data_IF_196106850727
#
_entry.id   IF_196106850727
#
_cell.length_a   1.000
_cell.length_b   1.000
_cell.length_c   1.000
_cell.angle_alpha   90.00
_cell.angle_beta   90.00
_cell.angle_gamma   90.00
#
_symmetry.space_group_name_H-M   'P 1'
#
loop_
_entity.id
_entity.type
_entity.pdbx_description
1 polymer ?
#
# COMPACT_ATOMS: atom_id res chain seq x y z
N UNK A 1 -1.01 5.09 -16.43
CA UNK A 1 -2.16 5.67 -16.25
C UNK A 1 -3.87 4.67 -16.24
N UNK A 2 -3.64 3.65 -16.43
CA UNK A 2 -4.70 2.58 -16.79
C UNK A 2 -5.37 1.92 -15.25
N UNK A 3 -4.69 2.12 -14.43
CA UNK A 3 -4.92 1.12 -13.12
C UNK A 3 -6.05 1.90 -12.28
N UNK A 4 -5.66 3.50 -12.03
CA UNK A 4 -6.93 4.22 -11.00
C UNK A 4 -7.86 4.33 -12.29
N UNK A 5 -8.10 4.60 -13.36
CA UNK A 5 -9.11 4.79 -14.49
C UNK A 5 -10.00 3.42 -14.65
N UNK A 6 -9.70 2.21 -14.50
CA UNK A 6 -10.18 0.69 -14.50
C UNK A 6 -11.24 0.41 -13.65
N UNK A 7 -10.93 1.05 -12.52
CA UNK A 7 -11.82 1.15 -11.19
C UNK A 7 -12.89 2.01 -11.27
N UNK A 8 -12.47 3.66 -11.71
CA UNK A 8 -14.06 4.16 -11.66
C UNK A 8 -15.34 3.62 -12.52
N UNK A 9 -14.48 2.78 -13.56
CA UNK A 9 -15.32 1.90 -14.57
C UNK A 9 -16.31 0.77 -14.24
N UNK A 10 -15.44 0.07 -13.03
CA UNK A 10 -16.17 -0.91 -11.81
C UNK A 10 -16.96 -0.35 -11.31
N UNK A 11 -17.17 0.63 -10.50
CA UNK A 11 -17.90 1.33 -9.34
C UNK A 11 -19.00 1.79 -10.41
N UNK A 12 -18.95 2.49 -11.81
CA UNK A 12 -20.20 2.45 -12.45
C UNK A 12 -21.40 1.41 -13.28
N UNK A 13 -20.61 -0.14 -13.51
CA UNK A 13 -21.61 -1.02 -14.13
C UNK A 13 -22.30 -1.70 -12.77
N UNK A 14 -21.26 -1.52 -11.62
CA UNK A 14 -22.21 -2.40 -9.98
C UNK A 14 -23.12 -1.04 -9.47
N UNK A 15 -22.78 0.12 -9.74
CA UNK A 15 -23.81 0.82 -9.13
C UNK A 15 -25.17 0.96 -9.98
N UNK A 16 -25.36 0.59 -11.14
CA UNK A 16 -26.35 0.62 -11.86
C UNK A 16 -27.39 -0.87 -11.38
N UNK A 17 -26.46 -1.85 -11.20
CA UNK A 17 -27.16 -3.15 -10.76
C UNK A 17 -27.50 -2.82 -9.32
N UNK A 18 -26.92 -2.22 -8.33
CA UNK A 18 -27.48 -2.02 -6.94
C UNK A 18 -28.55 -1.08 -7.06
N UNK A 19 -28.60 0.00 -7.52
CA UNK A 19 -29.45 0.97 -7.78
C UNK A 19 -31.06 0.47 -8.66
N UNK A 20 -30.91 -0.29 -9.47
CA UNK A 20 -31.52 -1.33 -9.84
C UNK A 20 -32.78 -2.24 -8.95
N UNK A 21 -31.95 -2.62 -8.05
CA UNK A 21 -32.14 -3.30 -6.58
C UNK A 21 -32.75 -2.54 -5.39
N UNK A 22 -32.40 -1.33 -5.66
CA UNK A 22 -32.55 -0.62 -4.20
C UNK A 22 -34.23 -0.05 -4.62
N UNK A 23 -34.71 0.03 -5.68
CA UNK A 23 -35.95 0.36 -5.74
C UNK A 23 -37.50 0.04 -4.95
N UNK A 24 -36.81 -1.02 -4.62
CA UNK A 24 -38.28 -1.89 -3.55
C UNK A 24 -38.39 -2.17 -2.50
N UNK A 25 -37.50 -1.74 -1.46
CA UNK A 25 -37.69 -1.84 0.08
C UNK A 25 -37.00 -1.37 0.98
N UNK A 26 -37.03 -0.57 2.29
CA UNK A 26 -36.25 -0.24 3.04
C UNK A 26 -35.29 -1.00 3.96
N UNK A 27 -34.23 -1.50 3.18
CA UNK A 27 -33.21 -2.48 4.33
C UNK A 27 -31.89 -2.36 3.66
N UNK A 28 -31.15 -2.56 4.39
CA UNK A 28 -29.73 -2.32 4.48
C UNK A 28 -29.68 -3.69 3.17
N UNK A 29 -29.05 -3.16 1.99
CA UNK A 29 -29.06 -4.26 0.87
C UNK A 29 -27.88 -5.18 1.15
N UNK A 30 -27.81 -6.75 1.34
CA UNK A 30 -26.95 -7.59 1.20
C UNK A 30 -27.51 -7.63 -0.15
N UNK A 31 -26.71 -7.73 -0.82
CA UNK A 31 -26.71 -8.15 -2.85
C UNK A 31 -25.90 -9.07 -2.77
N UNK A 32 -26.92 -10.38 -2.39
CA UNK A 32 -26.24 -11.63 -2.84
C UNK A 32 -25.97 -11.95 -4.26
N UNK A 33 -24.16 -11.47 -5.09
CA UNK A 33 -23.83 -11.55 -6.62
C UNK A 33 -23.38 -13.44 -6.59
N UNK A 34 -23.75 -13.93 -7.39
CA UNK A 34 -23.07 -15.61 -8.40
C UNK A 34 -21.55 -14.75 -8.52
N UNK A 35 -20.35 -15.26 -7.96
CA UNK A 35 -19.26 -15.17 -8.72
C UNK A 35 -18.73 -16.02 -8.96
N UNK A 36 -18.43 -16.02 -10.29
CA UNK A 36 -17.94 -17.04 -11.17
C UNK A 36 -16.85 -17.93 -10.63
N UNK A 37 -16.60 -19.35 -10.45
CA UNK A 37 -15.12 -19.65 -9.54
C UNK A 37 -14.12 -19.00 -10.25
N UNK A 38 -13.06 -19.01 -9.07
CA UNK A 38 -11.59 -18.90 -9.61
C UNK A 38 -11.22 -19.91 -10.57
N UNK A 39 -10.53 -19.11 -11.66
CA UNK A 39 -9.45 -20.50 -12.48
C UNK A 39 -8.77 -21.50 -11.81
N UNK A 40 -9.13 -22.38 -11.91
CA UNK A 40 -8.30 -23.20 -11.18
C UNK A 40 -7.18 -24.06 -11.44
N UNK A 41 -6.25 -23.69 -10.31
CA UNK A 41 -4.94 -23.51 -10.03
C UNK A 41 -4.79 -23.90 -8.55
N UNK A 42 -5.07 -24.95 -7.48
CA UNK A 42 -4.04 -24.78 -6.10
C UNK A 42 -5.54 -25.89 -5.66
N UNK A 43 -4.64 -26.77 -4.45
CA UNK A 43 -5.66 -27.71 -4.73
C UNK A 43 -6.95 -27.80 -3.40
N UNK A 44 -7.73 -29.26 -3.70
CA UNK A 44 -8.84 -29.84 -3.00
C UNK A 44 -9.05 -29.40 -1.86
N UNK A 45 -9.33 -28.14 -0.94
CA UNK A 45 -10.62 -28.18 -0.03
C UNK A 45 -11.55 -27.92 -0.31
N UNK A 46 -12.64 -28.73 0.36
CA UNK A 46 -14.06 -29.20 -0.17
C UNK A 46 -14.78 -27.80 -0.92
N UNK A 47 -15.67 -27.76 -1.66
CA UNK A 47 -17.07 -26.64 -2.10
C UNK A 47 -17.24 -25.64 -0.97
N UNK A 48 -16.53 -24.74 -0.88
CA UNK A 48 -16.99 -23.58 -0.24
C UNK A 48 -18.09 -23.02 -1.64
N UNK A 49 -19.45 -23.25 -0.93
CA UNK A 49 -20.59 -22.75 -1.28
C UNK A 49 -19.91 -20.66 -1.09
N UNK A 50 -19.59 -20.30 -1.84
CA UNK A 50 -19.45 -18.82 -1.43
C UNK A 50 -20.99 -18.06 -1.46
N UNK A 51 -21.35 -17.87 -0.16
CA UNK A 51 -22.40 -16.99 0.49
C UNK A 51 -21.63 -15.76 -0.14
N UNK A 52 -21.98 -15.00 -0.75
CA UNK A 52 -21.67 -13.30 -0.83
C UNK A 52 -22.45 -12.57 -0.27
N UNK A 53 -22.28 -12.09 0.60
CA UNK A 53 -22.75 -11.45 1.90
C UNK A 53 -22.18 -9.86 1.75
N UNK A 54 -22.52 -9.04 0.58
CA UNK A 54 -22.05 -7.84 0.31
C UNK A 54 -22.90 -7.16 1.24
N UNK A 55 -22.25 -6.39 2.71
CA UNK A 55 -22.85 -4.77 3.41
C UNK A 55 -22.61 -4.17 2.33
N UNK A 56 -23.11 -3.64 0.95
CA UNK A 56 -22.61 -2.43 0.17
C UNK A 56 -24.05 -1.29 1.12
N UNK A 57 -22.98 -0.40 2.14
CA UNK A 57 -24.07 0.78 2.74
C UNK A 57 -23.43 1.85 1.97
N UNK A 58 -24.66 1.61 1.23
CA UNK A 58 -25.19 3.27 0.80
C UNK A 58 -25.81 4.40 1.00
N UNK A 59 -26.58 4.11 2.90
CA UNK A 59 -27.16 5.02 3.38
C UNK A 59 -26.02 5.43 4.63
N UNK A 60 -26.24 6.45 5.73
CA UNK A 60 -25.61 6.55 6.28
C UNK A 60 -25.81 5.39 7.56
N UNK A 61 -25.06 4.94 8.34
CA UNK A 61 -25.70 3.84 9.31
C UNK A 61 -25.75 5.12 10.61
N UNK A 62 -26.19 4.81 11.52
CA UNK A 62 -26.27 5.60 12.90
C UNK A 62 -24.88 4.56 14.04
N UNK A 63 -24.38 3.42 13.64
CA UNK A 63 -23.37 3.23 14.43
C UNK A 63 -22.17 4.43 14.14
N UNK A 64 -21.32 4.93 15.30
CA UNK A 64 -20.14 6.07 14.98
C UNK A 64 -18.49 5.29 14.85
N UNK A 65 -18.57 4.00 14.91
CA UNK A 65 -17.26 3.26 14.84
C UNK A 65 -17.77 1.66 14.37
N UNK A 66 -16.41 1.19 13.82
CA UNK A 66 -16.41 -0.31 13.46
C UNK A 66 -16.23 -0.91 14.56
N UNK A 67 -16.16 -0.66 15.69
CA UNK A 67 -16.28 -1.77 17.17
C UNK A 67 -17.23 -1.68 17.26
N UNK A 68 -17.85 -2.75 17.74
CA UNK A 68 -18.96 -3.62 18.19
C UNK A 68 -20.03 -3.68 17.04
N UNK A 69 -19.82 -2.64 15.79
CA UNK A 69 -20.71 -3.11 14.68
C UNK A 69 -20.05 -4.08 14.04
N UNK A 70 -19.11 -4.66 13.30
CA UNK A 70 -18.41 -5.38 12.60
C UNK A 70 -18.38 -6.75 13.46
N UNK A 71 -18.24 -6.75 14.68
CA UNK A 71 -18.19 -8.10 15.67
C UNK A 71 -19.61 -8.73 15.74
N UNK A 72 -20.26 -8.20 15.16
CA UNK A 72 -21.85 -8.77 14.79
C UNK A 72 -21.97 -9.33 13.40
N UNK A 73 -20.90 -9.60 12.56
CA UNK A 73 -20.83 -10.09 10.80
C UNK A 73 -19.89 -11.49 10.91
N UNK A 74 -19.87 -12.01 11.81
CA UNK A 74 -18.53 -12.92 12.13
C UNK A 74 -18.51 -13.73 10.72
N UNK A 75 -19.11 -13.71 9.54
CA UNK A 75 -19.05 -14.61 8.44
C UNK A 75 -18.85 -13.51 7.15
N UNK A 76 -18.83 -12.14 7.36
CA UNK A 76 -18.34 -10.76 6.44
C UNK A 76 -17.21 -11.42 5.92
N UNK A 77 -17.66 -11.50 4.56
CA UNK A 77 -16.46 -11.61 3.34
C UNK A 77 -15.80 -10.29 3.08
N UNK A 78 -16.77 -9.96 2.44
CA UNK A 78 -16.17 -8.33 1.75
C UNK A 78 -17.47 -6.92 2.79
N UNK A 79 -16.80 -5.95 2.91
CA UNK A 79 -16.59 -4.51 3.24
C UNK A 79 -16.74 -3.83 3.01
N UNK A 80 -17.60 -2.82 2.55
CA UNK A 80 -17.48 -1.45 1.97
C UNK A 80 -18.17 -0.59 2.75
N UNK A 81 -17.05 0.27 3.19
CA UNK A 81 -17.89 1.51 4.17
C UNK A 81 -17.62 2.93 3.72
N UNK A 82 -17.66 3.32 2.60
CA UNK A 82 -16.71 4.14 1.68
C UNK A 82 -17.88 4.93 1.60
N UNK A 83 -19.20 5.39 1.91
CA UNK A 83 -20.22 6.31 2.07
C UNK A 83 -20.82 6.46 3.93
N UNK A 84 -20.19 5.92 4.79
CA UNK A 84 -20.72 6.33 6.16
C UNK A 84 -19.71 7.39 6.76
N UNK A 85 -20.24 7.77 8.35
CA UNK A 85 -19.67 8.64 9.26
C UNK A 85 -19.02 7.74 9.96
N UNK A 86 -18.36 6.57 10.15
CA UNK A 86 -17.52 5.70 10.63
C UNK A 86 -15.94 6.18 10.90
N UNK A 87 -15.92 6.63 12.21
CA UNK A 87 -14.42 7.63 12.44
C UNK A 87 -13.64 6.57 13.94
N UNK A 88 -12.69 7.40 14.43
CA UNK A 88 -12.34 6.21 15.71
C UNK A 88 -10.82 5.76 15.00
N UNK A 89 -10.38 4.45 16.25
CA UNK A 89 -9.84 3.56 15.22
C UNK A 89 -10.15 1.99 14.94
N UNK A 90 -9.56 1.88 14.38
CA UNK A 90 -9.67 0.20 13.71
C UNK A 90 -9.54 -0.39 15.18
N UNK A 91 -10.31 -1.38 15.58
CA UNK A 91 -9.92 -2.33 16.92
C UNK A 91 -9.62 -3.42 16.33
N UNK A 92 -8.41 -4.10 16.77
CA UNK A 92 -8.31 -5.41 17.01
C UNK A 92 -9.18 -6.40 16.62
N UNK A 93 -10.17 -6.13 17.41
CA UNK A 93 -11.33 -7.16 17.10
C UNK A 93 -11.65 -7.77 15.43
N UNK A 94 -11.58 -6.56 14.52
CA UNK A 94 -11.36 -6.99 13.21
C UNK A 94 -10.87 -8.28 12.84
N UNK A 95 -9.25 -8.72 13.27
CA UNK A 95 -9.00 -9.94 13.13
C UNK A 95 -9.55 -10.82 13.63
N UNK A 96 -10.71 -11.12 14.49
CA UNK A 96 -11.69 -12.05 14.71
C UNK A 96 -12.54 -12.47 13.18
N UNK A 97 -12.49 -11.98 12.16
CA UNK A 97 -13.09 -12.23 10.72
C UNK A 97 -12.61 -12.91 10.02
N UNK A 98 -12.22 -14.33 10.19
CA UNK A 98 -12.03 -14.88 9.32
C UNK A 98 -12.17 -15.07 8.21
N UNK A 99 -13.26 -14.80 7.73
CA UNK A 99 -14.20 -14.45 6.35
C UNK A 99 -13.48 -13.34 4.96
N UNK A 100 -13.10 -12.25 6.24
CA UNK A 100 -12.74 -11.23 5.92
C UNK A 100 -11.95 -10.81 4.69
N UNK A 101 -11.96 -11.13 3.12
CA UNK A 101 -11.49 -10.69 2.30
C UNK A 101 -11.33 -9.51 1.87
N UNK A 102 -12.02 -8.33 2.00
CA UNK A 102 -11.91 -7.12 1.21
C UNK A 102 -12.23 -6.30 2.24
N UNK A 103 -11.83 -5.04 2.56
CA UNK A 103 -11.96 -4.10 3.69
C UNK A 103 -11.71 -2.68 2.53
N UNK A 104 -12.70 -2.06 2.42
CA UNK A 104 -13.13 -0.94 2.01
C UNK A 104 -13.09 -0.07 3.25
N UNK A 105 -12.60 1.04 3.79
CA UNK A 105 -12.76 1.96 5.08
C UNK A 105 -12.36 3.21 4.17
N UNK A 106 -12.13 3.83 3.22
CA UNK A 106 -12.12 5.00 2.50
C UNK A 106 -12.71 6.23 3.01
N UNK A 107 -12.11 6.97 2.76
CA UNK A 107 -12.74 8.73 2.78
C UNK A 107 -13.62 8.95 3.83
N UNK A 108 -12.94 8.95 5.04
CA UNK A 108 -13.66 8.61 6.54
C UNK A 108 -12.51 9.29 7.27
N UNK A 109 -13.29 9.35 8.38
CA UNK A 109 -12.44 10.02 9.90
C UNK A 109 -11.79 9.09 10.69
N UNK A 110 -11.14 8.23 10.16
CA UNK A 110 -10.77 6.85 11.06
C UNK A 110 -8.85 7.39 11.09
N UNK A 111 -8.86 6.52 12.46
CA UNK A 111 -7.62 7.73 13.30
C UNK A 111 -6.89 6.73 13.54
N UNK A 112 -5.50 6.86 14.65
CA UNK A 112 -4.58 5.77 15.23
C UNK A 112 -3.51 5.29 14.15
N UNK A 113 -2.83 3.85 14.81
CA UNK A 113 -1.74 3.90 14.12
C UNK A 113 -2.63 2.28 13.41
N UNK A 114 -1.56 2.71 12.07
CA UNK A 114 -2.48 1.78 10.76
C UNK A 114 -1.19 1.05 10.63
N UNK A 115 -1.58 -0.58 10.49
CA UNK A 115 -2.92 -1.34 11.08
C UNK A 115 -2.22 -1.98 11.81
N UNK A 116 -1.98 -2.15 12.76
CA UNK A 116 -1.76 -3.14 13.97
C UNK A 116 -2.95 -3.59 14.41
N UNK A 117 -4.13 -3.49 14.33
CA UNK A 117 -4.89 -4.50 14.32
C UNK A 117 -5.56 -5.44 13.04
N UNK A 118 -4.64 -5.22 12.06
CA UNK A 118 -4.94 -6.38 10.76
C UNK A 118 -3.93 -7.06 11.03
N UNK A 119 -3.34 -7.33 11.99
CA UNK A 119 -2.14 -8.58 12.54
C UNK A 119 -2.96 -9.94 12.85
N UNK A 120 -2.75 -11.25 11.87
CA UNK A 120 -3.13 -12.00 12.00
C UNK A 120 -4.42 -12.21 11.13
N UNK A 121 -4.55 -10.66 10.47
CA UNK A 121 -5.89 -11.48 9.36
C UNK A 121 -5.41 -11.98 8.08
N UNK A 122 -5.27 -13.87 7.77
CA UNK A 122 -4.69 -14.39 7.16
C UNK A 122 -5.39 -14.45 5.90
N UNK A 123 -7.02 -14.18 5.33
CA UNK A 123 -7.65 -13.69 4.94
C UNK A 123 -8.00 -12.80 3.68
N UNK A 124 -7.20 -11.57 4.65
CA UNK A 124 -7.62 -10.29 3.63
C UNK A 124 -6.86 -10.63 2.90
N UNK A 125 -7.36 -9.79 1.77
CA UNK A 125 -6.22 -9.42 0.12
C UNK A 125 -6.03 -8.33 -0.01
N UNK A 126 -7.72 -7.47 0.01
CA UNK A 126 -7.80 -6.59 -0.42
C UNK A 126 -7.53 -5.03 0.93
N UNK A 127 -7.13 -4.13 0.78
CA UNK A 127 -7.52 -3.32 1.53
C UNK A 127 -7.40 -1.68 0.98
N UNK A 128 -8.43 -0.87 0.95
CA UNK A 128 -8.86 0.64 0.84
C UNK A 128 -9.04 1.49 2.14
N UNK A 129 -7.79 1.84 2.38
CA UNK A 129 -7.72 2.78 3.48
C UNK A 129 -7.27 4.37 3.23
N UNK A 130 -7.77 4.54 1.97
CA UNK A 130 -7.62 5.66 1.48
C UNK A 130 -8.29 6.99 1.87
N UNK A 131 -7.58 8.39 2.04
CA UNK A 131 -8.32 9.71 2.64
C UNK A 131 -8.73 9.36 3.90
N UNK A 132 -7.89 8.96 4.82
CA UNK A 132 -7.96 9.16 6.53
C UNK A 132 -7.13 9.56 7.33
N UNK A 133 -6.70 9.82 8.66
CA UNK A 133 -5.47 9.88 9.27
C UNK A 133 -5.57 8.50 10.32
N UNK A 134 -4.74 8.06 9.08
CA UNK A 134 -3.87 6.64 10.13
C UNK A 134 -2.58 7.55 9.83
N UNK A 135 -2.34 6.88 10.96
CA UNK A 135 -0.48 7.10 11.08
C UNK A 135 -0.02 6.12 11.87
N UNK A 136 1.71 6.52 11.59
CA UNK A 136 2.76 5.73 12.03
C UNK A 136 2.99 4.54 10.69
N UNK A 137 4.37 3.98 11.14
CA UNK A 137 4.24 2.37 10.11
C UNK A 137 4.89 1.68 10.66
N UNK A 138 5.00 1.75 11.80
CA UNK A 138 5.71 0.22 12.70
C UNK A 138 4.43 -1.22 12.70
N UNK A 139 5.35 -1.98 12.45
CA UNK A 139 4.59 -3.67 11.90
C UNK A 139 3.94 -3.23 11.05
N UNK A 140 3.54 -2.57 10.00
CA UNK A 140 2.59 -2.46 8.36
C UNK A 140 3.14 -3.39 7.93
N UNK A 141 4.07 -4.09 7.88
CA UNK A 141 4.72 -5.15 6.84
C UNK A 141 4.16 -6.36 7.63
N UNK A 142 4.18 -6.40 8.44
CA UNK A 142 3.66 -7.69 8.80
C UNK A 142 1.84 -8.32 8.89
N UNK A 143 1.33 -6.86 9.31
CA UNK A 143 -0.09 -6.41 8.90
C UNK A 143 -0.72 -6.72 7.61
N UNK A 144 0.20 -6.04 6.92
CA UNK A 144 -0.13 -6.21 4.94
C UNK A 144 0.41 -7.64 4.24
N UNK A 145 1.20 -8.29 5.06
CA UNK A 145 2.28 -9.51 4.12
C UNK A 145 1.29 -10.19 2.89
N UNK A 146 0.12 -10.62 3.51
CA UNK A 146 -0.82 -11.51 2.61
C UNK A 146 -1.75 -10.77 1.91
N UNK A 147 -1.71 -9.20 1.72
CA UNK A 147 -2.62 -8.48 0.92
C UNK A 147 -2.16 -8.55 -0.48
N UNK A 148 -2.82 -8.40 -1.69
CA UNK A 148 -2.67 -8.39 -3.15
C UNK A 148 -2.38 -6.84 -3.23
N UNK A 149 -3.56 -6.05 -2.86
CA UNK A 149 -3.90 -4.58 -3.01
C UNK A 149 -3.85 -3.54 -1.70
N UNK A 150 -3.08 -2.61 -1.66
CA UNK A 150 -3.12 -1.62 -0.37
C UNK A 150 -2.83 -0.49 -0.93
N UNK A 151 -4.07 0.28 -0.51
CA UNK A 151 -4.30 1.47 -0.54
C UNK A 151 -4.28 2.60 0.38
N UNK A 152 -3.60 3.66 0.69
CA UNK A 152 -3.14 4.16 2.02
C UNK A 152 -2.81 5.65 1.55
N UNK A 153 -3.31 5.82 -0.19
CA UNK A 153 -2.99 7.57 -0.48
C UNK A 153 -3.67 8.90 0.79
N UNK A 154 -3.32 9.34 0.57
CA UNK A 154 -3.63 10.43 1.40
C UNK A 154 -4.22 10.50 2.59
N UNK A 155 -3.23 10.45 3.66
CA UNK A 155 -3.22 9.94 5.00
C UNK A 155 -1.90 10.98 5.82
N UNK A 156 -2.34 10.40 6.99
CA UNK A 156 -0.97 10.91 7.97
C UNK A 156 0.17 10.05 8.22
N UNK A 157 0.15 9.24 7.57
CA UNK A 157 1.82 8.01 7.43
C UNK A 157 2.90 8.73 8.16
N UNK A 158 3.37 8.22 8.68
CA UNK A 158 4.90 9.23 8.92
C UNK A 158 5.80 8.62 9.44
N UNK A 159 6.83 8.42 10.28
CA UNK A 159 8.53 8.00 10.30
C UNK A 159 9.04 6.73 8.94
N UNK A 160 9.98 6.26 9.18
CA UNK A 160 10.79 5.80 8.09
C UNK A 160 10.20 4.49 8.04
N UNK A 161 10.49 4.01 6.34
CA UNK A 161 9.67 2.85 6.22
C UNK A 161 10.50 1.54 6.36
N UNK A 162 10.61 0.60 7.08
CA UNK A 162 10.48 -0.55 7.86
C UNK A 162 11.07 -1.58 6.58
N UNK A 163 12.14 -2.38 6.88
CA UNK A 163 13.23 -3.14 6.20
C UNK A 163 12.07 -4.12 5.98
N UNK A 164 10.88 -4.55 6.51
CA UNK A 164 9.49 -5.88 6.74
C UNK A 164 9.40 -5.38 5.65
N UNK A 165 9.28 -4.56 4.96
CA UNK A 165 8.55 -4.26 3.83
C UNK A 165 8.52 -5.71 2.72
N UNK A 166 10.14 -5.79 2.86
CA UNK A 166 10.01 -7.49 1.93
C UNK A 166 9.45 -8.21 2.54
N UNK A 167 8.85 -8.14 3.29
CA UNK A 167 7.60 -9.26 3.61
C UNK A 167 6.34 -9.23 2.67
N UNK A 168 6.19 -8.52 2.18
CA UNK A 168 4.80 -7.94 1.21
C UNK A 168 4.71 -8.75 -0.37
N UNK A 169 4.91 -9.75 0.24
CA UNK A 169 5.09 -11.08 -0.64
C UNK A 169 4.21 -11.59 -1.89
N UNK A 170 3.10 -10.73 -1.67
CA UNK A 170 1.57 -10.76 -2.59
C UNK A 170 1.11 -9.65 -3.03
N UNK A 171 1.86 -8.77 -2.81
CA UNK A 171 1.24 -7.42 -2.67
C UNK A 171 1.75 -7.10 -4.27
N UNK A 172 0.54 -6.98 -5.21
CA UNK A 172 0.56 -6.26 -6.70
C UNK A 172 0.97 -4.77 -6.80
N UNK A 173 -0.47 -4.08 -6.15
CA UNK A 173 -0.19 -2.91 -6.30
C UNK A 173 0.06 -2.25 -4.07
N UNK A 174 1.20 -1.33 -4.55
CA UNK A 174 0.74 -0.58 -2.99
C UNK A 174 0.89 0.67 -3.27
N UNK A 175 -0.01 1.56 -2.74
CA UNK A 175 -0.20 3.11 -3.25
C UNK A 175 0.07 3.76 -1.69
N UNK A 176 0.99 4.31 -1.13
CA UNK A 176 1.07 5.53 -0.21
C UNK A 176 1.41 6.60 -0.49
N UNK A 177 0.98 7.29 -1.32
CA UNK A 177 1.15 8.63 -1.73
C UNK A 177 0.48 9.40 -0.77
N UNK A 178 1.21 10.48 -0.65
CA UNK A 178 0.34 11.87 0.07
C UNK A 178 0.67 11.13 1.38
N UNK A 179 1.80 10.87 2.02
CA UNK A 179 1.80 11.41 3.43
C UNK A 179 2.93 11.72 4.53
N UNK A 180 3.44 11.71 5.18
CA UNK A 180 4.70 11.99 5.96
C UNK A 180 5.64 11.05 6.23
N UNK A 181 5.59 10.06 5.51
CA UNK A 181 7.01 8.90 5.12
C UNK A 181 8.46 9.74 4.86
N UNK A 182 9.42 9.15 5.85
CA UNK A 182 10.46 9.70 5.48
C UNK A 182 11.53 8.79 5.83
N UNK A 183 12.84 9.00 5.39
CA UNK A 183 14.00 8.09 4.80
C UNK A 183 14.66 7.39 3.94
N UNK A 184 15.27 6.68 3.89
CA UNK A 184 15.60 6.16 2.27
C UNK A 184 14.98 4.95 2.13
N UNK A 185 14.42 4.59 0.50
CA UNK A 185 13.89 3.10 0.48
C UNK A 185 14.77 1.98 0.91
N UNK A 186 14.16 0.84 1.94
CA UNK A 186 14.71 -0.49 1.99
C UNK A 186 15.09 -0.81 0.66
N UNK A 187 16.34 -1.39 0.68
CA UNK A 187 16.76 -2.73 -0.40
C UNK A 187 15.65 -3.90 -0.18
N UNK A 188 15.10 -4.35 0.87
CA UNK A 188 14.57 -5.14 1.13
C UNK A 188 12.85 -5.15 0.07
N UNK A 189 12.27 -4.23 0.02
CA UNK A 189 11.28 -4.20 -1.36
C UNK A 189 11.57 -4.87 -2.58
N UNK A 190 13.00 -4.51 -2.85
CA UNK A 190 12.97 -5.67 -3.66
C UNK A 190 12.48 -7.07 -3.86
N UNK A 191 12.27 -8.07 -2.70
CA UNK A 191 11.63 -9.36 -2.26
C UNK A 191 10.35 -9.37 -2.21
N UNK A 192 9.63 -7.70 -3.05
CA UNK A 192 8.04 -8.18 -3.32
C UNK A 192 8.28 -8.02 -4.68
N UNK A 193 8.29 -9.40 -5.08
CA UNK A 193 8.51 -9.78 -6.37
C UNK A 193 7.17 -9.89 -7.57
N UNK A 194 6.23 -9.49 -6.64
CA UNK A 194 4.49 -9.61 -7.44
C UNK A 194 4.80 -8.04 -7.49
N UNK A 195 5.45 -7.25 -7.47
CA UNK A 195 4.85 -6.03 -7.32
C UNK A 195 4.72 -4.98 -8.98
N UNK A 196 3.45 -5.01 -9.87
CA UNK A 196 3.50 -4.00 -10.47
C UNK A 196 3.16 -2.63 -10.46
N UNK A 197 2.95 -2.05 -9.02
CA UNK A 197 2.44 -0.75 -9.31
C UNK A 197 3.05 -0.10 -7.83
N UNK A 198 3.82 0.58 -7.53
CA UNK A 198 4.34 0.94 -6.44
C UNK A 198 4.35 2.33 -6.17
N UNK A 199 3.64 3.64 -5.35
CA UNK A 199 3.47 4.71 -5.44
C UNK A 199 3.79 5.07 -3.91
N UNK A 200 4.70 5.67 -3.82
CA UNK A 200 5.10 6.63 -3.15
C UNK A 200 5.01 8.23 -3.01
N UNK A 201 4.71 8.69 -4.31
CA UNK A 201 4.95 9.91 -4.23
C UNK A 201 4.35 11.02 -3.47
N UNK A 202 4.40 12.56 -3.37
CA UNK A 202 3.98 13.27 -2.49
C UNK A 202 4.98 12.94 -0.93
N UNK A 203 5.82 12.38 -0.46
CA UNK A 203 6.52 11.78 0.51
C UNK A 203 7.30 12.60 0.95
N UNK A 204 8.41 12.57 2.23
CA UNK A 204 9.46 12.74 2.73
C UNK A 204 10.41 11.73 2.45
N UNK A 205 10.70 11.29 1.70
CA UNK A 205 11.71 10.13 1.25
C UNK A 205 13.02 10.98 0.76
N UNK A 206 14.00 10.13 1.11
CA UNK A 206 14.89 10.75 0.59
C UNK A 206 16.51 9.37 0.73
N UNK A 207 17.71 10.25 0.16
CA UNK A 207 18.65 9.59 -0.16
C UNK A 207 18.79 8.77 -1.77
N UNK A 208 19.32 7.85 -2.29
CA UNK A 208 19.76 6.82 -3.50
C UNK A 208 18.68 5.95 -3.22
N UNK A 209 17.73 6.10 -4.50
CA UNK A 209 17.02 4.97 -5.35
C UNK A 209 17.89 3.46 -5.20
N UNK A 210 17.45 2.02 -4.38
CA UNK A 210 18.28 1.37 -4.53
C UNK A 210 17.78 0.72 -6.34
N UNK A 211 18.85 -0.04 -6.49
CA UNK A 211 18.52 -0.28 -8.04
C UNK A 211 18.52 -1.68 -8.10
N UNK A 212 18.66 -2.45 -6.78
CA UNK A 212 17.68 -3.73 -6.52
C UNK A 212 15.88 -3.55 -6.71
N UNK A 213 15.77 -2.53 -6.51
CA UNK A 213 14.06 -2.06 -6.10
C UNK A 213 13.63 -1.93 -7.79
N UNK A 214 14.54 -1.33 -9.10
CA UNK A 214 14.17 -1.07 -10.08
C UNK A 214 14.61 -2.00 -11.15
N UNK A 215 15.21 -3.35 -10.35
CA UNK A 215 15.71 -4.51 -11.42
C UNK A 215 14.60 -5.77 -10.92
N UNK A 216 13.13 -5.19 -10.21
CA UNK A 216 11.98 -6.40 -10.24
C UNK A 216 11.50 -6.41 -11.39
N UNK A 217 11.41 -7.26 -12.35
CA UNK A 217 10.78 -7.73 -13.66
C UNK A 217 8.98 -7.48 -13.94
N UNK A 218 8.76 -7.32 -12.94
CA UNK A 218 6.70 -6.63 -12.88
C UNK A 218 6.34 -5.32 -12.76
N UNK A 219 7.40 -4.41 -12.40
CA UNK A 219 7.03 -3.23 -12.11
C UNK A 219 6.92 -2.53 -13.62
N UNK A 220 5.41 -1.80 -13.70
CA UNK A 220 4.91 -1.74 -14.89
C UNK A 220 4.70 -0.14 -14.24
N UNK A 221 4.64 0.45 -13.09
CA UNK A 221 4.66 1.49 -12.80
C UNK A 221 5.39 1.87 -11.10
N UNK A 222 6.34 2.74 -11.20
CA UNK A 222 6.89 3.14 -10.03
C UNK A 222 7.12 5.00 -9.67
N UNK A 223 6.18 5.45 -8.77
CA UNK A 223 5.96 6.40 -8.74
C UNK A 223 6.86 7.10 -7.63
N UNK A 224 7.83 7.73 -7.28
CA UNK A 224 8.57 8.18 -6.23
C UNK A 224 8.59 9.79 -6.15
N UNK A 225 7.87 10.32 -7.26
CA UNK A 225 7.75 12.13 -7.36
C UNK A 225 7.36 12.81 -6.25
N UNK A 226 7.63 14.12 -6.21
CA UNK A 226 7.40 15.03 -5.23
C UNK A 226 8.05 14.29 -3.65
N UNK A 227 9.51 13.80 -3.86
CA UNK A 227 9.92 13.66 -2.37
C UNK A 227 11.42 14.32 -2.48
N UNK A 228 12.28 13.64 -1.75
CA UNK A 228 13.76 14.02 -1.92
C UNK A 228 14.73 13.25 -2.09
N UNK A 229 14.69 12.63 -2.95
CA UNK A 229 15.61 11.82 -3.81
C UNK A 229 16.81 12.67 -4.11
N UNK A 230 18.33 11.73 -3.87
CA UNK A 230 18.96 12.40 -4.59
C UNK A 230 19.94 12.35 -6.22
N UNK A 231 19.35 10.31 -5.82
CA UNK A 231 20.08 9.69 -7.20
C UNK A 231 19.96 8.39 -7.45
N UNK A 232 19.99 7.89 -8.33
CA UNK A 232 19.55 6.76 -8.93
C UNK A 232 21.26 6.11 -9.37
N UNK A 233 21.09 4.98 -10.01
CA UNK A 233 21.97 3.84 -10.93
C UNK A 233 21.14 3.38 -11.68
N UNK A 234 22.33 2.71 -12.91
CA UNK A 234 21.95 2.84 -14.28
C UNK A 234 20.71 1.60 -14.30
N UNK A 235 20.15 0.94 -13.49
CA UNK A 235 18.55 0.18 -14.01
C UNK A 235 17.64 0.99 -13.49
N UNK A 236 17.68 2.37 -12.57
CA UNK A 236 16.24 2.55 -12.24
C UNK A 236 16.36 3.57 -13.84
N UNK A 237 17.59 4.40 -14.01
CA UNK A 237 17.65 5.45 -15.24
C UNK A 237 17.19 4.92 -16.43
N UNK A 238 17.23 3.07 -16.75
CA UNK A 238 16.38 2.55 -17.80
C UNK A 238 15.05 3.03 -17.13
N UNK A 239 14.40 2.80 -15.84
CA UNK A 239 13.10 2.90 -15.95
C UNK A 239 12.48 3.85 -16.31
N UNK A 240 12.67 5.48 -15.66
CA UNK A 240 13.02 6.97 -16.03
C UNK A 240 12.84 7.09 -17.45
N UNK A 241 13.33 6.53 -18.82
CA UNK A 241 14.00 6.48 -19.78
C UNK A 241 12.20 5.86 -20.37
N UNK A 242 12.29 4.99 -19.75
CA UNK A 242 10.88 4.21 -20.64
C UNK A 242 9.30 4.68 -19.93
N UNK A 243 9.56 5.14 -18.81
CA UNK A 243 8.01 6.24 -17.99
C UNK A 243 7.67 5.26 -17.06
N UNK A 244 8.47 3.82 -16.48
CA UNK A 244 7.94 3.65 -15.68
C UNK A 244 8.19 3.81 -14.55
N UNK A 245 9.40 4.75 -14.13
CA UNK A 245 9.90 5.69 -12.89
C UNK A 245 9.41 6.69 -13.41
N UNK A 246 8.89 7.06 -12.45
CA UNK A 246 8.85 9.07 -12.23
C UNK A 246 9.48 9.36 -10.92
N UNK A 247 10.29 10.64 -10.82
CA UNK A 247 11.31 10.96 -10.28
C UNK A 247 11.20 12.66 -10.28
N UNK A 248 10.03 13.26 -11.07
CA UNK A 248 10.21 14.33 -11.03
C UNK A 248 9.88 15.02 -9.69
N UNK A 249 9.97 16.21 -8.99
CA UNK A 249 10.20 17.00 -7.98
C UNK A 249 10.83 16.15 -7.02
N UNK A 250 11.56 15.74 -7.21
CA UNK A 250 13.20 15.29 -6.30
C UNK A 250 14.43 16.03 -5.92
N UNK A 251 15.54 15.83 -5.57
CA UNK A 251 16.64 16.59 -5.33
C UNK A 251 17.74 15.96 -6.24
N UNK A 252 17.05 15.10 -7.41
CA UNK A 252 18.30 14.33 -8.15
C UNK A 252 19.35 15.64 -9.15
N UNK A 253 20.75 15.79 -8.91
CA UNK A 253 21.11 16.94 -10.05
C UNK A 253 21.16 16.30 -11.63
N UNK A 254 20.58 17.38 -12.36
CA UNK A 254 20.78 17.02 -13.61
C UNK A 254 19.75 16.76 -14.15
N UNK A 255 18.63 16.24 -13.49
CA UNK A 255 17.45 15.66 -14.16
C UNK A 255 16.76 17.19 -14.51
N UNK A 256 15.66 16.82 -15.29
CA UNK A 256 14.63 18.19 -15.71
C UNK A 256 13.68 18.03 -14.16
N UNK A 257 12.52 19.21 -14.45
CA UNK A 257 11.64 19.24 -13.95
C UNK A 257 12.11 18.84 -11.58
N UNK A 258 12.89 19.00 -11.24
CA UNK A 258 13.25 18.63 -10.11
C UNK A 258 13.38 19.85 -9.22
N UNK A 259 13.54 19.78 -7.97
CA UNK A 259 12.90 20.76 -6.77
C UNK A 259 14.30 21.76 -6.63
N UNK A 260 13.69 23.11 -6.48
CA UNK A 260 14.88 24.02 -6.22
C UNK A 260 16.04 23.57 -5.14
N UNK A 261 17.28 23.83 -5.41
CA UNK A 261 18.17 24.18 -5.10
C UNK A 261 18.33 24.21 -3.45
N UNK A 262 17.12 25.60 -3.49
CA UNK A 262 17.29 25.49 -1.84
C UNK A 262 15.79 25.17 -0.91
N UNK A 263 15.05 24.64 -1.93
CA UNK A 263 13.98 23.44 -0.66
C UNK A 263 14.88 22.23 -1.04
N UNK A 264 15.61 21.23 -1.58
CA UNK A 264 16.41 20.90 -1.47
C UNK A 264 17.16 20.78 -0.05
N UNK A 265 18.19 21.95 0.23
CA UNK A 265 19.15 22.46 1.21
C UNK A 265 18.20 22.86 2.50
N UNK A 266 17.12 23.24 2.42
CA UNK A 266 16.40 23.47 3.43
C UNK A 266 15.93 22.24 3.82
N UNK A 267 15.48 21.01 3.53
CA UNK A 267 15.29 20.03 3.41
C UNK A 267 16.40 19.16 4.05
N UNK A 268 17.72 19.14 3.77
CA UNK A 268 18.71 18.50 4.23
C UNK A 268 19.16 19.65 5.67
N UNK A 269 19.11 20.47 5.86
CA UNK A 269 19.50 20.90 6.79
C UNK A 269 19.06 20.74 8.02
N UNK A 270 18.00 19.48 8.18
CA UNK A 270 17.21 19.57 9.07
C UNK A 270 17.65 17.99 9.21
N UNK A 271 18.33 17.01 9.86
CA UNK A 271 18.55 15.75 9.89
C UNK A 271 17.65 14.77 10.60
N UNK A 272 17.21 14.12 9.76
CA UNK A 272 16.26 12.80 9.85
C UNK A 272 16.58 11.44 10.43
N UNK A 273 16.59 10.82 11.52
CA UNK A 273 16.92 9.64 11.95
C UNK A 273 16.21 9.06 11.49
N UNK A 274 16.49 7.91 10.97
CA UNK A 274 15.56 6.36 11.28
C UNK A 274 16.21 5.16 11.91
N UNK A 275 15.02 5.01 12.91
CA UNK A 275 15.73 3.81 13.56
C UNK A 275 16.26 2.63 12.43
N UNK A 276 17.01 1.94 13.23
CA UNK A 276 18.38 0.67 12.37
C UNK A 276 18.30 1.18 11.14
N UNK A 277 19.08 1.96 11.08
CA UNK A 277 19.81 2.69 9.35
C UNK A 277 20.62 1.46 8.64
N UNK A 278 21.87 0.41 9.19
CA UNK A 278 21.96 -0.88 8.77
C UNK A 278 21.19 -2.12 8.25
N UNK A 279 19.73 -1.75 8.54
CA UNK A 279 18.82 -2.68 8.26
C UNK A 279 17.74 -2.33 6.66
N UNK A 280 18.73 -1.21 6.16
CA UNK A 280 17.77 -0.63 4.96
C UNK A 280 18.68 -1.58 3.73
N UNK A 281 20.04 -1.86 4.31
CA UNK A 281 20.52 -2.47 3.17
C UNK A 281 20.53 -4.37 2.73
N UNK A 282 19.81 -4.91 3.61
CA UNK A 282 19.43 -6.26 4.40
C UNK A 282 18.46 -6.49 3.03
N UNK A 283 18.68 -7.47 2.90
CA UNK A 283 18.36 -8.18 1.76
C UNK A 283 17.86 -9.58 2.05
N UNK A 284 16.30 -9.97 2.43
CA UNK A 284 15.86 -11.91 2.85
C UNK A 284 15.71 -12.31 2.04
N UNK A 285 15.86 -11.76 0.98
CA UNK A 285 15.37 -12.83 -0.42
C UNK A 285 16.47 -13.09 -1.50
N UNK A 286 16.27 -14.14 -2.35
CA UNK A 286 17.53 -14.30 -3.36
C UNK A 286 16.95 -13.58 -4.64
N UNK A 287 18.03 -12.49 -5.22
CA UNK A 287 17.87 -11.62 -6.64
C UNK A 287 18.44 -12.48 -7.45
N UNK A 288 17.71 -12.90 -8.33
CA UNK A 288 18.92 -13.85 -9.72
C UNK A 288 19.95 -12.99 -10.49
N UNK A 289 19.13 -11.83 -10.18
CA UNK A 289 19.64 -10.42 -11.24
C UNK A 289 20.27 -9.57 -11.23
N UNK A 290 21.04 -9.70 -9.42
CA UNK A 290 21.96 -8.72 -8.78
C UNK A 290 23.40 -9.51 -7.91
N UNK A 291 23.27 -10.50 -8.77
CA UNK A 291 24.81 -11.70 -7.97
C UNK A 291 26.01 -10.91 -8.48
N UNK A 292 26.00 -9.96 -9.23
CA UNK A 292 27.14 -9.60 -9.66
C UNK A 292 27.55 -8.20 -8.61
N UNK A 293 26.76 -7.50 -7.94
CA UNK A 293 26.60 -6.69 -7.74
C UNK A 293 26.42 -6.67 -5.75
N UNK A 294 26.06 -7.55 -5.35
CA UNK A 294 26.38 -8.01 -3.78
C UNK A 294 27.92 -7.77 -3.28
N UNK A 295 29.01 -7.84 -3.97
CA UNK A 295 30.39 -7.98 -4.17
C UNK A 295 30.94 -6.99 -3.74
N UNK A 296 30.29 -5.43 -4.46
CA UNK A 296 30.64 -4.35 -4.64
C UNK A 296 30.50 -3.38 -3.27
N UNK A 297 29.35 -3.48 -2.44
CA UNK A 297 28.87 -2.68 -1.40
C UNK A 297 30.00 -3.12 -0.12
N UNK A 298 30.57 -3.52 0.06
CA UNK A 298 31.28 -4.20 0.48
C UNK A 298 32.43 -3.65 1.04
N UNK A 299 32.72 -2.34 -0.06
CA UNK A 299 33.56 -1.68 -0.25
C UNK A 299 33.21 0.25 -0.31
N UNK A 300 32.07 0.16 0.06
CA UNK A 300 31.78 1.58 0.55
C UNK A 300 32.82 1.70 1.59
N UNK A 301 33.43 2.45 1.21
CA UNK A 301 34.58 2.89 2.72
C UNK A 301 33.71 3.76 3.59
N UNK A 302 34.49 3.60 5.21
CA UNK A 302 33.61 4.79 5.99
C UNK A 302 33.47 6.30 5.64
N UNK A 303 32.38 6.72 5.98
CA UNK A 303 32.19 8.28 6.04
C UNK A 303 33.78 8.64 6.93
N UNK A 304 34.45 9.56 6.15
CA UNK A 304 35.39 10.61 6.89
C UNK A 304 34.97 10.69 8.46
N UNK A 305 35.30 10.64 9.26
CA UNK A 305 35.24 11.33 10.57
C UNK A 305 35.35 12.76 10.56
N UNK A 306 34.47 13.61 10.87
CA UNK A 306 34.98 14.96 11.02
C UNK A 306 34.46 14.88 13.06
#
# INVERSE_FOLDING_TARGET
TTFCTSWDSWESHTLEAVAAAVEEEEVAAAVVLPVAPPPASSPSLGQLIFADIRLVVVYPLLAPTLDGFLDQLPDIALFHANSNNFAGAISPNIAKLQYLYELDISNKKFSGSFPTALLGMDSLSFLDGRFNFFSGARGIAKALENLSEILLLNNVLSRCLPYELGLLKQAVGFDAGNNFLTGPLPFSLACSEKLEVLNFAGNLLYGHIPEVLCGLGNLANLSLSDNYFMGFGPVCWRLIKNGVLDVKKNCIPGLPFQRSVAECATFFARPRFCPYMPTYAHISCWLPHFKAFAFALSELAPSPSY
#
